data_IF_983647594470
#
_entry.id   IF_983647594470
#
_cell.length_a   1.000
_cell.length_b   1.000
_cell.length_c   1.000
_cell.angle_alpha   90.00
_cell.angle_beta   90.00
_cell.angle_gamma   90.00
#
_symmetry.space_group_name_H-M   'P 1'
#
loop_
_entity.id
_entity.type
_entity.pdbx_description
1 polymer ?
#
# COMPACT_ATOMS: atom_id res chain seq x y z
N UNK A 1 27.80 0.61 23.87
CA UNK A 1 28.82 -0.43 23.61
C UNK A 1 28.04 -0.35 21.87
N UNK A 2 29.39 -0.06 20.83
CA UNK A 2 29.21 0.79 19.74
C UNK A 2 29.12 -0.43 18.69
N UNK A 3 27.94 0.07 17.42
CA UNK A 3 28.00 -1.06 16.57
C UNK A 3 29.14 -1.36 15.63
N UNK A 4 30.38 -0.46 15.99
CA UNK A 4 31.53 -1.16 15.00
C UNK A 4 31.83 -2.13 15.45
N UNK A 5 31.97 -2.38 16.93
CA UNK A 5 32.57 -3.89 17.70
C UNK A 5 31.87 -5.60 16.84
N UNK A 6 31.17 -5.15 16.70
CA UNK A 6 29.93 -6.23 16.05
C UNK A 6 30.57 -6.84 14.32
N UNK A 7 31.16 -5.92 13.49
CA UNK A 7 31.32 -5.78 11.97
C UNK A 7 32.76 -6.79 12.15
N UNK A 8 33.36 -6.66 13.32
CA UNK A 8 35.08 -7.47 13.42
C UNK A 8 35.45 -8.22 13.34
N UNK A 9 34.40 -9.42 14.18
CA UNK A 9 34.17 -10.81 14.55
C UNK A 9 33.66 -11.68 13.65
N UNK A 10 32.45 -11.01 12.65
CA UNK A 10 32.35 -12.02 10.91
C UNK A 10 33.04 -12.09 10.10
N UNK A 11 34.40 -11.04 10.24
CA UNK A 11 35.04 -11.44 9.28
C UNK A 11 36.74 -12.27 8.99
N UNK A 12 36.46 -12.89 10.27
CA UNK A 12 37.72 -13.83 10.89
C UNK A 12 37.14 -15.30 10.83
N UNK A 13 36.66 -15.32 10.05
CA UNK A 13 35.85 -17.10 10.38
C UNK A 13 35.95 -17.71 8.59
N UNK A 14 36.27 -17.04 7.58
CA UNK A 14 36.37 -17.45 6.56
C UNK A 14 37.41 -17.83 5.63
N UNK A 15 38.43 -17.20 6.53
CA UNK A 15 39.91 -17.45 6.02
C UNK A 15 40.70 -18.73 6.09
N UNK A 16 39.84 -19.80 6.37
CA UNK A 16 40.62 -21.43 6.20
C UNK A 16 39.66 -22.56 5.45
N UNK A 17 39.70 -22.67 4.38
CA UNK A 17 39.12 -23.73 3.42
C UNK A 17 39.42 -23.22 2.06
N UNK A 18 41.14 -23.59 2.03
CA UNK A 18 41.76 -23.56 0.52
C UNK A 18 41.49 -24.94 0.57
N UNK A 19 40.83 -25.32 -0.74
CA UNK A 19 40.38 -27.25 -1.69
C UNK A 19 41.87 -27.24 -2.73
N UNK A 20 41.83 -28.15 -2.39
CA UNK A 20 43.17 -28.81 -3.36
C UNK A 20 41.98 -29.58 -4.15
N UNK A 21 42.81 -29.98 -5.64
CA UNK A 21 42.36 -30.65 -6.69
C UNK A 21 42.82 -32.06 -6.74
N UNK A 22 41.97 -33.10 -6.70
CA UNK A 22 41.80 -34.22 -7.14
C UNK A 22 42.16 -34.66 -8.29
N UNK A 23 42.48 -35.96 -8.89
CA UNK A 23 43.20 -36.17 -10.24
C UNK A 23 41.62 -37.24 -11.01
N UNK A 24 41.31 -36.77 -12.49
CA UNK A 24 41.10 -37.74 -13.16
C UNK A 24 41.05 -38.82 -13.21
N UNK A 25 40.48 -40.19 -13.79
CA UNK A 25 40.60 -41.32 -14.74
C UNK A 25 40.26 -41.38 -15.68
N UNK A 26 40.93 -42.05 -16.68
CA UNK A 26 40.93 -42.34 -18.12
C UNK A 26 40.17 -43.26 -18.60
N UNK A 27 40.25 -43.19 -19.76
CA UNK A 27 38.61 -43.98 -20.71
C UNK A 27 39.37 -45.70 -20.66
N UNK A 28 38.19 -46.84 -21.09
CA UNK A 28 38.59 -47.99 -21.90
C UNK A 28 37.41 -48.53 -22.22
N UNK A 29 37.52 -49.38 -23.05
CA UNK A 29 36.61 -49.52 -24.84
C UNK A 29 35.04 -50.68 -24.64
N UNK A 30 34.39 -50.29 -25.47
CA UNK A 30 33.48 -51.57 -26.16
C UNK A 30 33.60 -52.57 -26.13
N UNK A 31 32.48 -53.28 -26.13
CA UNK A 31 31.97 -54.15 -26.89
C UNK A 31 30.79 -54.73 -27.32
N UNK A 32 30.17 -55.06 -28.48
CA UNK A 32 28.55 -55.37 -28.55
C UNK A 32 28.30 -56.88 -28.66
N UNK A 33 27.46 -57.36 -28.33
CA UNK A 33 26.46 -58.26 -28.40
C UNK A 33 25.07 -58.45 -28.12
N UNK A 34 24.70 -58.67 -29.25
CA UNK A 34 23.37 -59.07 -29.32
C UNK A 34 22.88 -60.31 -29.05
N UNK A 35 21.27 -60.80 -28.11
CA UNK A 35 20.45 -61.62 -28.20
C UNK A 35 19.26 -61.35 -27.87
N UNK A 36 18.37 -61.75 -29.17
CA UNK A 36 16.98 -61.36 -29.08
C UNK A 36 16.55 -62.96 -28.16
N UNK A 37 15.55 -63.01 -27.32
CA UNK A 37 14.68 -63.89 -26.86
C UNK A 37 13.39 -63.52 -26.67
N UNK A 38 12.29 -63.79 -27.65
CA UNK A 38 10.73 -63.55 -26.94
C UNK A 38 10.65 -65.10 -26.09
N UNK A 39 10.18 -65.11 -25.49
CA UNK A 39 9.50 -66.19 -24.50
C UNK A 39 7.68 -65.53 -24.53
N UNK A 40 7.07 -65.46 -25.28
CA UNK A 40 5.24 -65.67 -24.68
C UNK A 40 4.71 -66.60 -23.91
N UNK A 41 4.63 -65.61 -22.63
CA UNK A 41 3.57 -67.16 -21.95
C UNK A 41 2.42 -66.22 -21.08
N UNK A 42 1.48 -66.59 -22.27
CA UNK A 42 -0.37 -66.78 -21.62
C UNK A 42 -0.44 -66.22 -20.14
N UNK A 43 -0.89 -65.36 -19.61
CA UNK A 43 -1.83 -65.54 -18.97
C UNK A 43 -2.52 -66.78 -18.12
N UNK A 44 -2.32 -66.46 -16.67
CA UNK A 44 -3.42 -67.23 -15.76
C UNK A 44 -2.88 -66.34 -14.41
N UNK A 45 -4.10 -65.78 -13.84
CA UNK A 45 -4.35 -65.41 -12.47
C UNK A 45 -3.36 -65.92 -11.09
N UNK A 46 -2.80 -64.71 -11.08
CA UNK A 46 -2.67 -64.43 -9.74
C UNK A 46 -3.04 -63.30 -8.98
N UNK A 47 -4.46 -63.50 -8.27
CA UNK A 47 -5.23 -62.43 -7.69
C UNK A 47 -4.15 -61.43 -6.65
N UNK A 48 -4.74 -60.50 -7.13
CA UNK A 48 -4.57 -59.55 -5.85
C UNK A 48 -3.64 -59.41 -4.71
N UNK A 49 -2.51 -59.09 -5.03
CA UNK A 49 -1.12 -59.06 -3.74
C UNK A 49 -0.19 -58.07 -3.98
N UNK A 50 -0.31 -57.04 -4.43
CA UNK A 50 0.10 -55.71 -4.66
C UNK A 50 -0.70 -55.19 -3.32
N UNK A 51 -0.16 -55.44 -2.17
CA UNK A 51 -0.44 -54.73 -0.65
C UNK A 51 0.22 -53.28 -0.88
N UNK A 52 -0.72 -52.31 -1.04
CA UNK A 52 -0.18 -50.66 -0.44
C UNK A 52 -0.20 -51.28 0.55
N UNK A 53 1.58 -51.07 0.86
CA UNK A 53 1.95 -51.06 2.24
C UNK A 53 1.59 -48.97 2.32
N UNK A 54 0.63 -48.91 2.53
CA UNK A 54 0.14 -47.20 2.63
C UNK A 54 0.58 -47.57 4.51
N UNK A 55 1.39 -47.85 4.56
CA UNK A 55 2.02 -47.06 6.65
C UNK A 55 2.41 -45.97 5.58
N UNK A 56 1.55 -44.72 5.59
CA UNK A 56 1.89 -43.52 5.92
C UNK A 56 0.79 -42.41 6.29
N UNK A 57 0.90 -42.80 8.19
CA UNK A 57 0.62 -41.63 8.90
C UNK A 57 0.10 -40.29 8.02
N UNK A 58 -0.86 -40.33 7.76
CA UNK A 58 -1.95 -39.40 7.62
C UNK A 58 -3.06 -39.45 6.73
N UNK A 59 -4.08 -38.97 7.69
CA UNK A 59 -5.82 -39.00 7.08
C UNK A 59 -5.84 -38.74 5.72
N UNK A 60 -6.82 -38.65 4.97
CA UNK A 60 -7.54 -38.14 3.55
C UNK A 60 -7.53 -36.75 3.76
N UNK A 61 -8.05 -36.30 4.97
CA UNK A 61 -7.92 -35.04 5.37
C UNK A 61 -6.56 -34.21 5.47
N UNK A 62 -5.53 -34.91 5.88
CA UNK A 62 -4.33 -34.03 5.65
C UNK A 62 -3.70 -34.34 4.48
N UNK A 63 -4.02 -34.18 3.30
CA UNK A 63 -3.58 -34.20 2.20
C UNK A 63 -3.64 -33.17 1.87
N UNK A 64 -3.16 -31.75 1.59
CA UNK A 64 -3.30 -30.68 1.06
C UNK A 64 -2.38 -30.42 -0.53
N UNK A 65 -0.83 -30.93 -0.53
CA UNK A 65 -0.39 -30.62 -1.75
C UNK A 65 -0.56 -30.84 -2.71
N UNK A 66 -1.63 -31.66 -3.17
CA UNK A 66 -2.41 -31.63 -4.53
C UNK A 66 -2.61 -30.19 -5.06
N UNK A 67 -3.46 -29.27 -4.02
CA UNK A 67 -3.91 -28.15 -3.82
C UNK A 67 -2.97 -27.11 -4.82
N UNK A 68 -1.76 -27.21 -4.55
CA UNK A 68 -0.55 -26.26 -4.77
C UNK A 68 0.81 -26.66 -5.29
N UNK A 69 0.79 -27.97 -6.05
CA UNK A 69 1.79 -28.86 -6.39
C UNK A 69 2.36 -27.95 -7.63
N UNK A 70 1.70 -27.45 -8.49
CA UNK A 70 1.73 -26.72 -9.94
C UNK A 70 1.61 -25.14 -9.97
N UNK A 71 2.95 -24.05 -10.11
CA UNK A 71 2.36 -22.93 -10.56
C UNK A 71 0.81 -22.31 -10.61
N UNK A 72 0.30 -22.91 -11.92
CA UNK A 72 -1.17 -22.30 -11.64
C UNK A 72 -1.86 -22.69 -10.83
N UNK A 73 -1.58 -23.99 -10.42
CA UNK A 73 -2.82 -24.42 -9.08
C UNK A 73 -2.23 -23.52 -8.07
N UNK A 74 -0.91 -22.67 -7.54
CA UNK A 74 -0.92 -21.56 -6.02
C UNK A 74 -1.91 -20.53 -6.77
N UNK A 75 -1.48 -20.20 -7.79
CA UNK A 75 -2.79 -18.78 -8.00
C UNK A 75 -3.65 -19.23 -8.02
N UNK A 76 -4.40 -20.14 -8.60
CA UNK A 76 -5.77 -20.57 -8.00
C UNK A 76 -6.30 -20.35 -6.53
N UNK A 77 -5.16 -20.55 -5.58
CA UNK A 77 -5.44 -20.75 -4.00
C UNK A 77 -5.78 -19.21 -3.59
N UNK A 78 -4.98 -18.29 -4.49
CA UNK A 78 -5.91 -16.58 -4.86
C UNK A 78 -6.80 -16.42 -4.66
N UNK A 79 -8.03 -16.10 -3.53
CA UNK A 79 -9.06 -15.30 -4.15
C UNK A 79 -8.95 -14.19 -4.93
N UNK A 80 -7.75 -13.50 -4.44
CA UNK A 80 -7.68 -12.47 -5.79
C UNK A 80 -6.25 -11.77 -6.26
N UNK A 81 -6.18 -11.72 -7.38
CA UNK A 81 -4.75 -11.53 -8.03
C UNK A 81 -4.65 -10.23 -8.29
N UNK A 82 -3.37 -9.88 -7.87
CA UNK A 82 -2.77 -8.29 -8.28
C UNK A 82 -3.41 -8.05 -9.33
N UNK A 83 -3.55 -6.90 -9.93
CA UNK A 83 -3.97 -5.85 -11.14
C UNK A 83 -3.23 -4.68 -10.67
N UNK A 84 -3.06 -3.89 -12.22
CA UNK A 84 -2.89 -2.61 -12.81
C UNK A 84 -3.69 -1.43 -12.14
N UNK A 85 -5.18 -2.07 -12.14
CA UNK A 85 -6.09 -1.24 -11.51
C UNK A 85 -6.70 -1.20 -10.11
N UNK A 86 -5.98 -2.25 -9.57
CA UNK A 86 -6.25 -2.15 -7.97
C UNK A 86 -5.16 -0.76 -7.31
N UNK A 87 -3.77 -0.52 -8.06
CA UNK A 87 -3.32 0.33 -7.31
C UNK A 87 -3.71 1.99 -7.51
N UNK A 88 -3.33 2.42 -6.61
CA UNK A 88 -3.48 4.53 -6.64
C UNK A 88 -2.00 4.39 -5.65
N UNK A 89 -1.15 5.52 -6.79
CA UNK A 89 0.10 6.08 -6.48
C UNK A 89 -0.27 7.17 -5.66
N UNK A 90 0.50 7.08 -4.92
CA UNK A 90 0.62 8.67 -3.67
C UNK A 90 1.38 9.32 -4.38
N UNK A 91 1.18 10.64 -4.70
CA UNK A 91 2.20 11.59 -5.50
C UNK A 91 1.93 12.77 -4.60
N UNK A 92 3.10 13.45 -4.43
CA UNK A 92 3.11 14.76 -3.53
C UNK A 92 3.35 15.91 -4.26
N UNK A 93 2.75 16.63 -4.39
CA UNK A 93 2.34 17.94 -5.21
C UNK A 93 3.03 19.34 -4.41
N UNK A 94 3.78 20.08 -4.89
CA UNK A 94 4.24 21.44 -4.23
C UNK A 94 4.17 22.67 -5.00
N UNK A 95 3.85 23.95 -4.63
CA UNK A 95 4.28 25.08 -4.98
C UNK A 95 5.40 25.87 -5.02
N UNK A 96 6.53 25.04 -4.82
CA UNK A 96 7.95 25.30 -4.37
C UNK A 96 8.63 25.70 -5.74
N UNK A 97 9.41 26.45 -5.41
CA UNK A 97 10.15 27.04 -7.06
C UNK A 97 11.21 26.15 -7.46
N UNK A 98 11.49 24.54 -7.07
CA UNK A 98 12.55 23.38 -7.50
C UNK A 98 11.50 22.82 -7.96
N UNK A 99 11.76 22.18 -9.11
CA UNK A 99 10.76 21.56 -10.23
C UNK A 99 10.49 19.90 -9.77
N UNK A 100 11.26 18.97 -8.92
CA UNK A 100 11.55 18.40 -8.82
C UNK A 100 12.42 17.70 -7.29
N UNK A 101 12.00 17.91 -5.95
CA UNK A 101 12.23 17.40 -5.01
C UNK A 101 12.87 16.14 -4.52
N UNK A 102 14.18 15.37 -4.33
CA UNK A 102 14.11 14.00 -3.81
C UNK A 102 13.75 13.81 -2.40
N UNK A 103 12.39 13.12 -2.20
CA UNK A 103 12.54 12.98 -0.54
C UNK A 103 13.39 11.36 0.09
N UNK A 104 14.76 12.07 0.66
CA UNK A 104 15.71 11.72 1.00
C UNK A 104 14.98 10.00 2.01
N UNK A 105 14.13 10.14 2.94
CA UNK A 105 13.52 8.95 4.00
C UNK A 105 12.54 8.05 3.06
N UNK A 106 11.96 8.57 1.71
CA UNK A 106 11.10 7.55 0.83
C UNK A 106 12.01 7.36 -0.32
N UNK A 107 12.75 6.49 -0.51
CA UNK A 107 13.49 6.10 -1.70
C UNK A 107 12.45 6.00 -2.93
N UNK A 108 13.25 7.29 -3.89
CA UNK A 108 12.31 6.79 -5.07
C UNK A 108 11.02 8.03 -5.52
N UNK A 109 10.75 8.58 -4.22
CA UNK A 109 9.72 9.68 -4.24
C UNK A 109 9.91 10.68 -4.07
N UNK A 110 9.60 11.84 -4.85
CA UNK A 110 9.54 13.26 -4.67
C UNK A 110 8.24 14.27 -4.49
N UNK A 111 8.80 15.31 -4.05
CA UNK A 111 7.93 16.31 -4.22
C UNK A 111 7.69 17.12 -5.64
N UNK A 112 6.78 17.44 -6.48
CA UNK A 112 7.07 17.34 -7.73
C UNK A 112 6.19 18.91 -7.78
N UNK A 113 6.62 20.03 -8.65
CA UNK A 113 5.82 21.17 -8.73
C UNK A 113 4.99 21.05 -10.42
N UNK A 114 3.65 21.88 -10.16
CA UNK A 114 2.66 21.45 -11.03
C UNK A 114 3.02 21.29 -12.71
N UNK A 115 4.68 22.23 -13.44
CA UNK A 115 5.11 22.11 -14.19
C UNK A 115 5.56 20.89 -14.81
N UNK A 116 6.03 20.16 -13.91
CA UNK A 116 7.11 19.17 -13.74
C UNK A 116 6.01 17.35 -14.05
N UNK A 117 4.66 18.38 -13.54
CA UNK A 117 3.72 16.66 -13.00
C UNK A 117 2.85 15.96 -13.97
N UNK A 118 3.30 16.40 -15.61
CA UNK A 118 2.35 15.91 -16.75
C UNK A 118 4.28 15.01 -17.33
N UNK A 119 4.95 15.70 -17.36
CA UNK A 119 6.24 14.92 -17.61
C UNK A 119 6.43 13.75 -16.63
N UNK A 120 6.40 14.20 -15.23
CA UNK A 120 6.36 12.53 -14.64
C UNK A 120 4.95 11.71 -14.83
N UNK A 121 4.33 12.01 -14.79
CA UNK A 121 3.17 11.06 -15.09
C UNK A 121 2.84 10.23 -16.59
N UNK A 122 3.12 10.98 -17.35
CA UNK A 122 3.36 10.61 -18.97
C UNK A 122 3.52 8.90 -19.09
N UNK A 123 4.80 8.79 -18.64
CA UNK A 123 5.54 7.17 -18.60
C UNK A 123 4.54 5.96 -17.94
N UNK A 124 4.18 6.92 -16.36
CA UNK A 124 3.36 5.78 -15.61
C UNK A 124 1.87 5.39 -16.21
N UNK A 125 1.53 6.59 -17.12
CA UNK A 125 -0.05 6.60 -17.79
C UNK A 125 -0.13 5.42 -19.03
N UNK A 126 1.33 5.36 -19.69
CA UNK A 126 1.33 4.64 -20.65
C UNK A 126 1.56 3.17 -20.14
N UNK A 127 2.03 3.09 -18.94
CA UNK A 127 2.28 1.58 -18.33
C UNK A 127 1.46 1.14 -17.97
N UNK A 128 -0.11 1.38 -17.83
CA UNK A 128 -1.11 1.75 -17.11
C UNK A 128 -1.54 2.12 -16.14
N UNK A 129 -1.08 2.93 -15.61
CA UNK A 129 -1.06 3.94 -14.30
C UNK A 129 -3.13 4.13 -14.18
N UNK A 130 -3.43 3.76 -13.59
CA UNK A 130 -5.34 4.42 -13.58
C UNK A 130 -5.57 5.33 -12.48
N UNK A 131 -4.74 5.52 -11.40
CA UNK A 131 -5.63 6.05 -10.30
C UNK A 131 -4.29 6.59 -9.61
N UNK A 132 -4.10 8.00 -8.80
CA UNK A 132 -3.75 8.64 -7.98
C UNK A 132 -3.92 9.38 -6.79
N UNK A 133 -3.36 9.32 -5.56
CA UNK A 133 -3.68 9.99 -4.47
C UNK A 133 -2.61 10.89 -4.30
N UNK A 134 -3.09 12.67 -4.16
CA UNK A 134 -2.76 13.77 -4.42
C UNK A 134 -2.40 14.23 -2.87
N UNK A 135 -1.12 14.73 -2.13
CA UNK A 135 -1.08 15.59 -1.39
C UNK A 135 -0.32 16.64 -1.64
N UNK A 136 -0.64 17.70 -1.45
CA UNK A 136 0.09 19.09 -1.40
C UNK A 136 0.73 19.47 0.20
N UNK A 137 1.89 20.05 -0.77
CA UNK A 137 3.37 20.84 0.00
C UNK A 137 3.41 22.01 -0.15
N UNK A 138 2.71 22.78 0.38
CA UNK A 138 2.85 24.54 0.18
C UNK A 138 4.25 24.30 1.12
N UNK A 139 4.67 24.85 0.19
CA UNK A 139 6.51 25.55 0.60
C UNK A 139 6.30 27.31 0.52
N UNK A 140 5.89 27.96 -0.04
CA UNK A 140 5.52 29.56 -0.02
C UNK A 140 5.32 29.87 1.66
N UNK A 141 5.83 30.93 1.85
CA UNK A 141 6.40 31.26 3.39
C UNK A 141 4.85 32.02 4.13
N UNK A 142 4.10 31.76 4.74
CA UNK A 142 3.12 32.20 5.14
C UNK A 142 1.75 31.64 4.79
N UNK A 143 1.66 30.31 3.94
CA UNK A 143 0.93 29.78 3.52
C UNK A 143 0.48 28.58 4.60
N UNK A 144 1.09 28.43 5.85
CA UNK A 144 0.16 27.59 6.40
C UNK A 144 -0.08 28.18 7.97
N UNK A 145 -1.49 28.11 8.18
CA UNK A 145 -1.78 28.77 9.76
C UNK A 145 -2.61 27.96 10.40
N UNK A 146 -3.61 28.62 11.90
CA UNK A 146 -4.15 27.91 12.32
C UNK A 146 -5.42 27.19 11.89
N UNK A 147 -5.78 27.77 10.82
CA UNK A 147 -7.11 27.08 10.20
C UNK A 147 -7.02 26.05 9.26
N UNK A 148 -6.09 25.65 8.43
CA UNK A 148 -5.60 25.57 7.33
C UNK A 148 -6.20 26.01 5.70
N UNK A 149 -6.18 27.41 6.26
CA UNK A 149 -6.58 28.00 4.93
C UNK A 149 -6.23 27.97 3.66
N UNK A 150 -5.09 27.45 3.15
CA UNK A 150 -4.56 27.06 1.62
C UNK A 150 -5.02 26.04 1.82
N UNK A 151 -5.62 24.98 2.20
CA UNK A 151 -6.08 23.82 1.88
C UNK A 151 -7.00 23.70 0.64
N UNK A 152 -7.63 24.26 0.90
CA UNK A 152 -8.51 24.64 -0.33
C UNK A 152 -8.27 25.76 -1.35
N UNK A 153 -7.59 26.45 -1.17
CA UNK A 153 -6.49 27.87 -2.34
C UNK A 153 -7.17 26.96 -3.69
N UNK A 154 -7.67 27.79 -4.78
CA UNK A 154 -7.58 27.72 -6.10
C UNK A 154 -6.51 27.51 -6.83
N UNK A 155 -5.68 28.31 -6.63
CA UNK A 155 -4.38 28.38 -6.50
C UNK A 155 -3.07 27.02 -5.89
N UNK A 156 -3.61 26.58 -4.93
CA UNK A 156 -3.08 25.86 -4.21
C UNK A 156 -2.58 24.21 -5.36
N UNK A 157 -1.28 23.95 -5.01
CA UNK A 157 -0.89 22.66 -5.33
C UNK A 157 -1.88 21.77 -6.03
N UNK A 158 -2.99 21.20 -4.87
CA UNK A 158 -4.30 20.45 -5.08
C UNK A 158 -4.66 20.49 -6.25
N UNK A 159 -5.65 21.47 -6.23
CA UNK A 159 -6.57 21.90 -6.85
C UNK A 159 -5.82 22.50 -8.26
N UNK A 160 -4.52 23.02 -8.31
CA UNK A 160 -3.89 23.21 -9.55
C UNK A 160 -3.44 21.94 -10.07
N UNK A 161 -3.15 20.72 -9.63
CA UNK A 161 -3.01 19.26 -9.91
C UNK A 161 -4.31 18.59 -10.62
N UNK A 162 -5.36 18.62 -9.73
CA UNK A 162 -6.25 18.33 -10.10
C UNK A 162 -6.75 18.58 -11.47
N UNK A 163 -6.83 19.81 -11.97
CA UNK A 163 -7.17 20.91 -13.13
C UNK A 163 -6.16 20.19 -14.11
N UNK A 164 -5.16 20.03 -13.82
CA UNK A 164 -3.99 19.98 -15.04
C UNK A 164 -4.08 18.25 -15.20
N UNK A 165 -4.53 17.27 -14.69
CA UNK A 165 -4.51 16.00 -14.94
C UNK A 165 -6.05 16.06 -15.66
N UNK A 166 -7.09 16.24 -14.77
CA UNK A 166 -8.24 16.32 -15.76
C UNK A 166 -8.39 16.79 -17.47
N UNK A 167 -7.11 17.39 -17.47
CA UNK A 167 -7.01 18.03 -19.30
C UNK A 167 -6.46 17.36 -19.69
N UNK A 168 -5.04 16.47 -18.88
CA UNK A 168 -3.87 16.13 -19.59
C UNK A 168 -3.47 14.74 -19.50
N UNK A 169 -4.77 13.89 -18.52
CA UNK A 169 -4.43 12.31 -18.57
C UNK A 169 -6.45 12.49 -17.72
N UNK A 170 -7.15 12.40 -18.96
CA UNK A 170 -8.81 12.20 -18.41
C UNK A 170 -9.18 10.90 -18.49
N UNK A 171 -8.56 9.92 -18.42
CA UNK A 171 -8.44 8.33 -17.84
C UNK A 171 -8.16 8.23 -16.41
N UNK A 172 -7.44 8.63 -16.09
CA UNK A 172 -6.87 9.27 -14.39
C UNK A 172 -7.71 9.34 -13.27
N UNK A 173 -8.06 8.58 -12.81
CA UNK A 173 -9.14 8.42 -11.59
C UNK A 173 -8.12 9.28 -10.23
N UNK A 174 -8.37 10.18 -10.01
CA UNK A 174 -7.98 11.50 -8.87
C UNK A 174 -8.97 11.20 -7.55
N UNK A 175 -8.07 11.13 -7.18
CA UNK A 175 -8.26 10.91 -5.76
C UNK A 175 -7.15 12.07 -4.87
N UNK A 176 -7.97 12.34 -3.80
CA UNK A 176 -6.87 13.75 -2.93
C UNK A 176 -7.44 13.90 -1.55
N UNK A 177 -6.28 13.71 -0.51
CA UNK A 177 -6.34 13.22 0.66
C UNK A 177 -7.09 14.69 1.54
N UNK A 178 -8.27 14.50 2.17
CA UNK A 178 -8.78 15.95 3.00
C UNK A 178 -8.09 15.80 4.44
N UNK A 179 -7.74 17.01 4.64
CA UNK A 179 -6.87 16.77 5.62
C UNK A 179 -6.01 18.67 6.05
N UNK A 180 -6.10 18.98 7.38
CA UNK A 180 -5.55 19.99 7.76
C UNK A 180 -4.25 19.76 7.92
N UNK A 181 -3.16 18.70 8.18
CA UNK A 181 -1.76 19.22 8.65
C UNK A 181 -0.93 19.72 7.10
N UNK A 182 -0.91 19.33 6.38
CA UNK A 182 0.07 19.52 5.58
C UNK A 182 -0.12 21.50 5.55
N UNK A 183 -1.29 21.99 6.04
CA UNK A 183 -1.47 23.29 5.74
C UNK A 183 -1.65 23.92 7.25
N UNK A 184 -1.69 23.80 7.85
CA UNK A 184 -1.84 23.93 9.97
C UNK A 184 -0.63 24.47 9.96
N UNK A 185 -0.28 26.04 10.89
CA UNK A 185 0.91 25.98 11.63
C UNK A 185 1.43 24.82 12.75
N UNK A 186 0.86 24.22 13.07
CA UNK A 186 1.12 23.53 13.99
C UNK A 186 1.15 22.05 13.50
N UNK A 187 0.94 21.33 12.72
CA UNK A 187 0.83 20.37 12.01
C UNK A 187 -0.17 19.27 12.45
N UNK A 188 -1.79 19.83 12.94
CA UNK A 188 -2.17 18.81 13.64
C UNK A 188 -3.56 18.76 12.54
N UNK A 189 -3.87 17.59 12.66
CA UNK A 189 -5.18 17.49 11.37
C UNK A 189 -6.32 18.05 11.35
N UNK A 190 -6.59 18.88 12.41
CA UNK A 190 -7.90 19.37 12.56
C UNK A 190 -7.31 20.88 13.58
N UNK A 191 -7.97 21.93 13.72
CA UNK A 191 -8.31 23.02 14.15
C UNK A 191 -8.30 23.29 15.87
N UNK A 192 -7.64 23.45 16.61
CA UNK A 192 -7.18 23.31 17.86
C UNK A 192 -7.78 24.52 18.35
N UNK A 193 -8.49 24.24 20.12
CA UNK A 193 -8.95 25.53 21.21
C UNK A 193 -7.95 25.59 21.39
N UNK A 194 -7.84 26.51 22.51
CA UNK A 194 -7.10 27.37 23.14
C UNK A 194 -5.88 26.36 24.52
N UNK A 195 -6.57 25.86 24.39
CA UNK A 195 -6.00 24.22 25.41
C UNK A 195 -5.16 23.82 24.58
N UNK A 196 -5.20 23.42 23.23
CA UNK A 196 -4.27 23.55 22.37
C UNK A 196 -5.35 21.80 21.74
N UNK A 197 -6.56 21.37 22.66
CA UNK A 197 -7.47 20.15 22.39
C UNK A 197 -7.79 20.34 20.96
N UNK A 198 -8.06 18.96 19.80
CA UNK A 198 -8.68 19.27 18.51
C UNK A 198 -10.22 19.83 18.98
N UNK A 199 -10.65 20.64 18.36
CA UNK A 199 -11.95 21.37 18.05
C UNK A 199 -12.18 20.54 16.87
N UNK A 200 -13.01 19.16 17.10
CA UNK A 200 -13.97 18.75 16.34
C UNK A 200 -14.66 19.21 15.87
N UNK A 201 -15.73 20.07 16.21
CA UNK A 201 -16.71 20.97 15.21
C UNK A 201 -16.17 21.66 14.30
N UNK A 202 -15.19 22.62 14.69
CA UNK A 202 -14.60 23.81 13.75
C UNK A 202 -13.59 22.48 12.58
N UNK A 203 -12.97 21.50 13.18
CA UNK A 203 -12.41 20.74 12.21
C UNK A 203 -13.78 20.08 11.24
N UNK A 204 -14.21 19.54 11.66
CA UNK A 204 -15.38 18.79 10.63
C UNK A 204 -16.18 19.75 9.94
N UNK A 205 -16.06 20.69 10.14
CA UNK A 205 -16.65 21.87 9.15
C UNK A 205 -16.22 22.39 7.92
N UNK A 206 -14.45 22.83 8.51
CA UNK A 206 -13.59 23.05 7.47
C UNK A 206 -13.03 22.00 6.84
N UNK A 207 -12.84 20.23 7.30
CA UNK A 207 -12.81 19.95 6.23
C UNK A 207 -13.20 19.31 4.94
N UNK A 208 -14.87 19.46 5.64
CA UNK A 208 -15.99 19.30 4.83
C UNK A 208 -15.72 20.20 3.59
N UNK A 209 -15.16 21.54 3.84
CA UNK A 209 -15.02 22.64 2.98
C UNK A 209 -14.00 22.39 1.73
N UNK A 210 -13.03 21.70 2.45
CA UNK A 210 -11.94 21.09 1.64
C UNK A 210 -12.21 19.98 0.88
N UNK A 211 -12.92 18.88 0.90
CA UNK A 211 -13.29 17.90 0.54
C UNK A 211 -14.08 18.60 -0.81
N UNK A 212 -15.32 19.74 -0.47
CA UNK A 212 -16.27 20.15 -1.69
C UNK A 212 -15.39 20.74 -2.67
N UNK A 213 -14.55 21.73 -2.19
CA UNK A 213 -13.55 22.42 -2.96
C UNK A 213 -12.45 21.64 -4.00
N UNK A 214 -12.09 20.66 -3.36
CA UNK A 214 -11.64 19.39 -4.50
C UNK A 214 -12.52 18.48 -5.63
N UNK A 215 -13.39 18.42 -4.89
CA UNK A 215 -14.39 17.63 -5.67
C UNK A 215 -15.08 18.65 -7.14
N UNK A 216 -15.78 19.84 -6.18
CA UNK A 216 -16.16 20.92 -7.72
C UNK A 216 -14.48 21.26 -8.39
N UNK A 217 -13.37 21.49 -7.58
CA UNK A 217 -12.17 21.83 -9.18
C UNK A 217 -11.93 19.94 -9.60
N UNK A 218 -12.57 18.79 -9.80
CA UNK A 218 -12.45 17.83 -10.68
C UNK A 218 -12.27 16.71 -9.95
N UNK A 219 -11.74 16.33 -8.79
CA UNK A 219 -11.54 15.09 -8.31
C UNK A 219 -12.72 14.33 -8.68
N UNK A 220 -11.97 13.11 -8.77
CA UNK A 220 -12.94 12.22 -8.94
C UNK A 220 -13.39 11.55 -7.53
N UNK A 221 -12.58 11.36 -6.68
CA UNK A 221 -12.67 10.82 -4.93
C UNK A 221 -11.74 11.80 -3.86
N UNK A 222 -12.48 11.94 -2.76
CA UNK A 222 -12.05 12.46 -1.67
C UNK A 222 -11.72 12.06 -0.31
N UNK A 223 -10.85 11.93 0.00
CA UNK A 223 -9.86 10.64 0.77
C UNK A 223 -9.80 11.45 2.24
N UNK A 224 -10.90 11.19 2.96
CA UNK A 224 -10.72 12.41 4.09
C UNK A 224 -9.79 11.45 5.30
N UNK A 225 -8.52 11.91 5.88
CA UNK A 225 -7.45 10.98 6.30
C UNK A 225 -7.25 11.34 7.77
N UNK A 226 -8.00 12.37 8.24
CA UNK A 226 -7.81 13.47 9.68
C UNK A 226 -8.52 12.76 10.97
N UNK A 227 -9.02 11.62 10.81
CA UNK A 227 -9.78 11.02 12.05
C UNK A 227 -10.55 11.80 13.06
N UNK A 228 -11.55 12.99 12.66
CA UNK A 228 -12.48 13.25 12.87
C UNK A 228 -13.36 12.75 13.15
N UNK A 229 -14.36 13.00 14.97
CA UNK A 229 -15.59 12.12 14.60
C UNK A 229 -16.34 12.81 13.52
N UNK A 230 -17.23 12.28 13.27
CA UNK A 230 -18.49 12.48 12.10
C UNK A 230 -18.22 13.23 11.13
N UNK A 231 -17.28 13.18 10.49
CA UNK A 231 -16.59 14.01 9.46
C UNK A 231 -17.12 13.62 7.96
N UNK A 232 -17.22 12.00 7.83
CA UNK A 232 -17.94 11.54 6.65
C UNK A 232 -19.01 12.06 6.58
N UNK A 233 -20.20 11.84 7.55
CA UNK A 233 -21.64 12.44 7.60
C UNK A 233 -21.43 13.50 7.07
N UNK A 234 -20.51 14.66 7.30
CA UNK A 234 -20.53 16.22 7.02
C UNK A 234 -20.18 16.30 5.55
N UNK A 235 -19.26 15.44 5.23
CA UNK A 235 -18.59 15.52 4.06
C UNK A 235 -20.04 15.02 2.70
N UNK A 236 -20.52 13.99 2.84
CA UNK A 236 -21.44 13.11 2.52
C UNK A 236 -22.98 14.03 2.22
N UNK A 237 -23.46 15.09 3.14
CA UNK A 237 -24.15 15.80 3.38
C UNK A 237 -24.12 17.11 2.83
N UNK A 238 -22.71 17.57 2.55
CA UNK A 238 -22.13 18.78 1.67
C UNK A 238 -22.42 18.43 0.16
N UNK A 239 -21.65 17.12 -0.20
CA UNK A 239 -22.02 16.71 -1.62
C UNK A 239 -22.99 16.45 -2.19
N UNK A 240 -24.28 16.07 -1.01
CA UNK A 240 -25.90 16.36 -1.52
C UNK A 240 -26.48 17.35 -1.80
N UNK A 241 -25.53 18.34 -0.99
CA UNK A 241 -26.41 19.93 -0.95
C UNK A 241 -26.08 20.42 -2.14
N UNK A 242 -24.48 20.11 -2.85
CA UNK A 242 -23.78 20.69 -3.72
C UNK A 242 -24.36 19.67 -5.21
N UNK A 243 -25.21 18.89 -5.05
CA UNK A 243 -25.63 17.99 -5.88
C UNK A 243 -24.67 17.41 -6.91
N UNK A 244 -23.52 17.08 -5.99
CA UNK A 244 -22.18 16.20 -6.94
C UNK A 244 -21.43 14.94 -5.62
N UNK A 245 -22.82 14.61 -5.10
CA UNK A 245 -22.99 13.01 -4.51
C UNK A 245 -22.36 11.95 -5.21
N UNK A 246 -23.23 12.16 -6.55
CA UNK A 246 -23.60 10.90 -7.70
C UNK A 246 -22.18 10.92 -8.47
N UNK A 247 -21.36 12.04 -8.33
CA UNK A 247 -19.90 11.76 -8.95
C UNK A 247 -18.84 12.00 -8.50
N UNK A 248 -18.67 11.93 -7.40
CA UNK A 248 -17.71 12.03 -6.12
C UNK A 248 -17.54 10.98 -5.43
N UNK A 249 -16.89 10.30 -4.97
CA UNK A 249 -16.43 8.62 -4.17
C UNK A 249 -15.96 9.02 -2.87
N UNK A 250 -16.40 8.77 -2.07
CA UNK A 250 -15.78 9.09 -0.62
C UNK A 250 -15.61 7.71 0.03
N UNK A 251 -13.69 8.08 -0.21
CA UNK A 251 -13.01 7.07 0.65
C UNK A 251 -12.69 7.12 1.95
N UNK A 252 -12.96 6.68 2.61
CA UNK A 252 -12.78 7.06 4.25
C UNK A 252 -11.39 6.48 4.75
N UNK A 253 -10.87 6.90 5.60
CA UNK A 253 -9.63 6.78 6.38
C UNK A 253 -10.31 6.09 7.44
N UNK A 254 -11.25 5.11 7.55
CA UNK A 254 -12.24 4.65 8.66
C UNK A 254 -10.99 4.13 10.00
N UNK A 255 -9.88 3.42 9.93
CA UNK A 255 -9.60 3.05 10.42
C UNK A 255 -7.84 3.20 10.61
N UNK A 256 -7.19 4.30 10.59
CA UNK A 256 -6.04 5.31 10.66
C UNK A 256 -5.79 4.92 12.19
N UNK A 257 -4.30 4.15 12.35
CA UNK A 257 -3.78 4.47 13.22
C UNK A 257 -2.74 5.00 13.71
N UNK A 258 -2.77 5.21 14.98
CA UNK A 258 -1.22 6.22 15.56
C UNK A 258 -0.07 4.91 15.27
N UNK A 259 1.02 5.70 14.89
CA UNK A 259 2.39 4.65 14.92
C UNK A 259 3.75 5.23 14.78
N UNK A 260 4.68 4.24 14.70
CA UNK A 260 5.68 4.88 14.07
C UNK A 260 6.33 4.88 12.70
N UNK A 261 5.24 4.40 11.79
CA UNK A 261 5.61 3.96 10.07
C UNK A 261 5.16 5.46 9.54
N UNK A 262 5.09 6.33 9.59
CA UNK A 262 4.54 7.61 9.23
C UNK A 262 5.93 8.69 9.28
N UNK A 263 7.06 8.41 9.25
CA UNK A 263 8.26 9.19 9.58
C UNK A 263 8.30 9.89 7.94
N UNK A 264 8.87 9.02 6.88
CA UNK A 264 9.01 9.35 5.35
C UNK A 264 7.85 10.13 5.33
N UNK A 265 6.47 9.77 5.42
CA UNK A 265 5.56 10.81 4.97
C UNK A 265 6.03 11.95 5.51
N UNK A 266 6.14 11.71 6.59
CA UNK A 266 5.97 13.69 7.39
C UNK A 266 7.13 14.33 6.63
N UNK A 267 8.22 13.89 6.47
CA UNK A 267 9.48 14.54 5.91
C UNK A 267 8.87 14.46 4.23
N UNK A 268 7.81 13.57 3.23
CA UNK A 268 7.75 14.12 2.03
C UNK A 268 6.56 15.51 1.85
N UNK A 269 5.57 15.27 3.09
CA UNK A 269 4.58 16.35 3.15
C UNK A 269 4.57 17.62 3.63
N UNK A 270 5.78 17.77 4.15
CA UNK A 270 6.17 19.17 5.77
C UNK A 270 5.08 19.07 6.37
N UNK A 271 4.71 17.41 7.01
CA UNK A 271 3.59 17.65 7.92
C UNK A 271 3.72 17.38 9.50
N UNK A 272 4.83 17.65 9.78
CA UNK A 272 5.08 17.18 11.18
C UNK A 272 4.56 17.91 12.32
N UNK A 273 3.78 17.33 13.28
CA UNK A 273 3.56 18.01 14.18
C UNK A 273 4.53 18.64 15.08
N UNK A 274 4.16 20.05 15.65
CA UNK A 274 5.06 21.07 16.04
C UNK A 274 5.25 20.65 17.57
N UNK A 275 3.73 20.12 18.23
CA UNK A 275 3.83 19.45 19.29
C UNK A 275 2.87 18.82 19.30
N UNK A 276 3.22 17.85 21.03
CA UNK A 276 2.44 16.35 21.07
C UNK A 276 2.67 15.70 20.05
N UNK A 277 1.64 14.81 20.36
CA UNK A 277 0.88 13.58 18.91
C UNK A 277 -0.53 13.91 18.22
N UNK A 278 -0.46 12.59 17.59
CA UNK A 278 -2.13 12.47 16.68
C UNK A 278 -2.93 11.45 17.63
N UNK A 279 -2.39 11.17 18.64
CA UNK A 279 -2.96 9.80 19.39
C UNK A 279 -4.03 10.02 20.19
N UNK A 280 -4.82 11.43 20.32
CA UNK A 280 -5.93 11.61 20.58
C UNK A 280 -7.50 11.41 19.66
N UNK A 281 -7.22 11.14 18.56
CA UNK A 281 -7.32 11.12 17.25
C UNK A 281 -7.37 9.75 16.45
N UNK A 282 -6.33 9.46 15.78
CA UNK A 282 -5.46 8.39 15.49
C UNK A 282 -5.63 6.96 16.20
N UNK A 283 -6.41 6.11 15.83
CA UNK A 283 -6.19 4.60 16.64
C UNK A 283 -5.38 4.52 17.63
N UNK A 284 -5.28 3.75 18.73
CA UNK A 284 -4.03 2.94 20.01
C UNK A 284 -4.05 1.85 18.80
N UNK A 285 -2.64 1.63 18.84
CA UNK A 285 -2.35 0.18 18.01
C UNK A 285 -2.82 -1.09 18.08
N UNK A 286 -3.31 -0.72 19.50
CA UNK A 286 -4.22 -2.20 20.39
C UNK A 286 -5.87 -2.19 20.36
N UNK A 287 -6.27 -0.70 19.64
CA UNK A 287 -7.53 -0.58 19.55
C UNK A 287 -8.54 -1.22 18.62
N UNK A 288 -8.12 -2.39 18.62
CA UNK A 288 -9.32 -3.63 17.07
C UNK A 288 -10.94 -3.00 17.54
N UNK A 289 -11.21 -2.98 19.00
CA UNK A 289 -12.52 -2.25 19.28
C UNK A 289 -13.15 -1.13 18.33
N UNK A 290 -11.71 -0.52 18.47
CA UNK A 290 -12.24 1.22 17.79
C UNK A 290 -12.19 1.15 16.56
N UNK A 291 -10.83 0.43 16.06
CA UNK A 291 -11.39 0.22 14.46
C UNK A 291 -12.41 -0.38 13.97
N UNK A 292 -13.01 -1.56 14.42
CA UNK A 292 -14.53 -1.68 14.00
C UNK A 292 -15.74 -0.80 14.10
N UNK A 293 -15.78 -0.49 15.28
CA UNK A 293 -16.66 0.87 15.26
C UNK A 293 -16.67 1.80 14.28
N UNK A 294 -15.42 2.40 14.09
CA UNK A 294 -15.40 3.21 13.46
C UNK A 294 -15.42 2.91 11.74
N UNK A 295 -15.13 2.18 11.43
CA UNK A 295 -15.73 1.60 10.36
C UNK A 295 -17.21 1.66 9.94
N UNK A 296 -17.65 1.07 10.99
CA UNK A 296 -18.91 0.76 11.19
C UNK A 296 -20.26 1.95 10.86
N UNK A 297 -19.42 2.84 11.56
CA UNK A 297 -19.77 4.52 11.62
C UNK A 297 -19.49 5.16 10.33
N UNK A 298 -18.10 4.82 9.88
CA UNK A 298 -18.00 5.50 8.62
C UNK A 298 -19.11 4.88 7.47
N UNK A 299 -19.32 3.61 7.31
CA UNK A 299 -20.10 2.93 6.40
C UNK A 299 -21.39 3.55 6.52
N UNK A 300 -21.99 3.63 7.58
CA UNK A 300 -23.55 4.74 7.96
C UNK A 300 -23.69 5.97 7.91
N UNK A 301 -22.45 6.40 8.10
CA UNK A 301 -22.05 8.12 7.44
C UNK A 301 -22.22 8.05 5.86
N UNK A 302 -22.24 7.22 5.00
CA UNK A 302 -21.99 7.45 3.50
C UNK A 302 -20.59 7.29 2.86
N UNK A 303 -19.67 6.49 3.63
CA UNK A 303 -18.77 6.21 2.53
C UNK A 303 -18.33 5.43 1.67
N UNK A 304 -17.98 5.18 0.43
CA UNK A 304 -18.12 4.81 -0.94
C UNK A 304 -17.33 3.58 -0.16
N UNK A 305 -15.85 4.04 0.11
CA UNK A 305 -15.03 2.72 0.39
C UNK A 305 -13.98 3.03 1.75
N UNK A 306 -13.93 1.90 2.41
CA UNK A 306 -13.66 2.08 3.48
C UNK A 306 -11.85 1.65 3.64
N UNK A 307 -11.25 2.33 4.25
CA UNK A 307 -9.89 1.89 3.99
C UNK A 307 -9.00 2.09 5.69
N UNK A 308 -8.02 0.73 5.23
CA UNK A 308 -7.27 0.76 6.84
C UNK A 308 -5.85 1.44 6.49
N UNK A 309 -4.90 2.21 7.57
CA UNK A 309 -3.90 2.14 7.62
C UNK A 309 -2.69 2.37 8.87
N UNK A 310 -1.82 2.15 9.10
CA UNK A 310 -1.13 1.40 7.94
C UNK A 310 -1.67 0.06 7.21
N UNK A 311 -1.12 -0.61 6.61
CA UNK A 311 -1.16 -1.93 5.84
C UNK A 311 -1.11 -3.15 6.41
N UNK A 312 0.46 -3.43 6.78
CA UNK A 312 0.87 -4.39 6.88
C UNK A 312 1.05 -5.21 8.02
N UNK A 313 1.13 -4.17 8.81
CA UNK A 313 1.05 -4.06 10.57
C UNK A 313 0.11 -4.63 10.79
N UNK A 314 -1.26 -4.22 10.53
CA UNK A 314 -2.79 -4.39 10.52
C UNK A 314 -3.83 -5.10 9.53
N UNK A 315 -3.27 -6.15 8.92
CA UNK A 315 -3.73 -7.37 7.76
C UNK A 315 -4.91 -7.75 8.79
N UNK A 316 -5.21 -7.87 9.92
CA UNK A 316 -6.23 -8.54 10.85
C UNK A 316 -7.24 -7.82 10.48
N UNK A 317 -7.14 -5.99 10.79
CA UNK A 317 -7.85 -4.84 10.54
C UNK A 317 -8.43 -5.26 9.23
N UNK A 318 -7.76 -4.81 8.07
CA UNK A 318 -8.22 -5.24 7.11
C UNK A 318 -8.95 -6.49 6.55
N UNK A 319 -8.92 -7.26 7.00
CA UNK A 319 -9.99 -8.62 7.56
C UNK A 319 -11.12 -8.05 7.76
N UNK A 320 -11.01 -7.58 9.56
CA UNK A 320 -12.16 -6.69 9.28
C UNK A 320 -13.03 -6.62 9.12
N UNK A 321 -12.57 -5.06 8.28
CA UNK A 321 -12.96 -4.06 7.61
C UNK A 321 -14.24 -4.95 6.36
N UNK A 322 -12.68 -6.34 5.64
CA UNK A 322 -14.13 -6.66 5.11
C UNK A 322 -15.36 -7.58 5.29
N UNK A 323 -14.89 -7.84 6.74
CA UNK A 323 -16.27 -8.76 7.38
C UNK A 323 -17.29 -8.03 7.30
N UNK A 324 -17.07 -6.57 7.95
CA UNK A 324 -18.01 -5.50 8.21
C UNK A 324 -18.67 -5.41 7.08
N UNK A 325 -17.76 -4.83 6.01
CA UNK A 325 -18.13 -3.83 4.56
C UNK A 325 -18.02 -4.92 3.47
N UNK A 326 -18.16 -6.01 3.92
CA UNK A 326 -18.37 -7.26 2.70
C UNK A 326 -18.96 -7.07 1.33
N UNK A 327 -19.73 -6.13 1.38
CA UNK A 327 -20.25 -5.59 -0.30
C UNK A 327 -19.81 -4.36 -0.51
N UNK A 328 -18.89 -3.94 0.03
CA UNK A 328 -17.94 -2.44 0.09
C UNK A 328 -16.20 -2.76 -0.80
N UNK A 329 -15.99 -2.02 -1.53
CA UNK A 329 -14.33 -1.90 -1.72
C UNK A 329 -13.36 -1.71 -0.40
N UNK A 330 -12.71 -2.63 -0.06
CA UNK A 330 -11.90 -1.87 1.17
C UNK A 330 -10.49 -1.44 0.54
N UNK A 331 -9.74 -0.31 0.74
CA UNK A 331 -8.60 0.08 0.33
C UNK A 331 -7.43 -0.34 1.64
N UNK A 332 -6.65 -0.29 1.26
CA UNK A 332 -5.37 -0.16 2.15
C UNK A 332 -3.66 0.56 1.75
N UNK A 333 -3.66 0.99 2.72
CA UNK A 333 -2.67 1.67 2.42
C UNK A 333 -1.29 1.12 2.78
N UNK A 334 -0.36 0.60 2.28
CA UNK A 334 0.88 0.50 2.28
C UNK A 334 2.12 1.52 2.47
N UNK A 335 1.91 2.24 3.94
CA UNK A 335 2.82 3.60 4.44
C UNK A 335 4.08 3.78 3.95
N UNK A 336 4.36 4.97 3.91
CA UNK A 336 5.75 4.88 4.06
C UNK A 336 7.18 4.44 5.01
N UNK A 337 6.65 4.32 5.59
CA UNK A 337 7.82 3.64 7.15
C UNK A 337 7.67 2.21 6.30
N UNK A 338 6.60 1.55 5.81
CA UNK A 338 6.46 -0.46 5.75
C UNK A 338 7.33 -0.08 4.27
N UNK A 339 6.56 0.71 2.77
CA UNK A 339 7.58 0.66 1.80
C UNK A 339 9.24 0.98 2.10
N UNK A 340 9.53 2.26 3.08
CA UNK A 340 11.37 2.47 3.13
C UNK A 340 11.48 1.43 4.35
N UNK A 341 10.89 0.45 5.19
CA UNK A 341 11.64 -0.91 5.80
C UNK A 341 11.66 -1.85 4.62
N UNK A 342 10.98 -2.06 3.89
CA UNK A 342 11.42 -3.23 2.72
C UNK A 342 12.28 -2.89 1.63
N UNK A 343 12.59 -1.54 1.65
CA UNK A 343 13.71 -0.90 0.62
C UNK A 343 15.30 -1.37 1.40
N UNK A 344 14.76 -0.65 2.85
CA UNK A 344 16.63 -1.01 3.80
C UNK A 344 16.89 -2.31 3.98
N UNK A 345 15.39 -3.00 4.03
CA UNK A 345 16.10 -4.68 4.35
C UNK A 345 16.17 -5.25 3.05
N UNK A 346 16.04 -4.92 1.93
CA UNK A 346 16.29 -5.44 0.47
C UNK A 346 17.90 -5.04 0.05
N UNK A 347 18.27 -3.66 0.66
CA UNK A 347 19.54 -3.21 0.27
C UNK A 347 20.13 -3.85 1.02
N UNK A 348 20.04 -4.19 2.71
CA UNK A 348 20.90 -4.68 3.33
C UNK A 348 20.90 -6.61 3.00
N UNK A 349 20.59 -7.04 2.33
CA UNK A 349 20.59 -8.01 1.75
C UNK A 349 19.45 -9.34 2.41
N UNK A 350 18.70 -8.81 2.82
CA UNK A 350 17.62 -9.84 4.26
C UNK A 350 16.68 -10.50 2.74
N UNK A 351 15.97 -9.81 1.82
CA UNK A 351 15.40 -10.23 0.94
C UNK A 351 15.65 -9.81 -0.70
N UNK A 352 15.06 -10.17 -1.80
CA UNK A 352 14.67 -9.37 -2.83
C UNK A 352 13.67 -8.39 -2.85
N UNK A 353 13.98 -7.50 -3.73
CA UNK A 353 13.07 -6.36 -3.45
C UNK A 353 11.46 -6.75 -3.97
N UNK A 354 11.91 -6.72 -5.35
CA UNK A 354 10.21 -7.29 -6.28
C UNK A 354 10.15 -8.79 -5.51
N UNK A 355 10.30 -9.77 -4.76
CA UNK A 355 9.94 -10.46 -4.37
C UNK A 355 8.96 -10.42 -2.90
N UNK A 356 9.88 -9.85 -2.30
CA UNK A 356 8.77 -9.02 -0.92
C UNK A 356 7.66 -7.74 -0.85
N UNK A 357 8.11 -7.11 -1.96
CA UNK A 357 7.25 -6.35 -2.73
C UNK A 357 5.31 -6.69 -3.06
N UNK A 358 5.92 -7.79 -3.95
CA UNK A 358 4.62 -8.39 -4.10
C UNK A 358 4.32 -9.59 -3.12
N UNK A 359 5.27 -10.38 -1.96
CA UNK A 359 4.61 -11.05 -0.91
C UNK A 359 4.04 -10.03 -0.18
N UNK A 360 4.14 -8.39 0.22
CA UNK A 360 3.31 -7.76 1.36
C UNK A 360 2.33 -7.41 0.56
N UNK A 361 2.15 -7.22 -0.86
CA UNK A 361 1.05 -6.53 -1.38
C UNK A 361 -0.12 -7.98 -1.22
N UNK A 362 0.41 -9.28 -2.14
CA UNK A 362 -0.59 -9.80 -1.78
C UNK A 362 -1.28 -10.30 -0.61
N UNK A 363 -0.17 -10.46 0.99
CA UNK A 363 -0.74 -10.61 1.69
C UNK A 363 -2.17 -8.91 2.61
N UNK A 364 -1.89 -8.26 1.52
CA UNK A 364 -3.20 -7.10 1.86
C UNK A 364 -4.16 -7.41 1.00
N UNK A 365 -4.01 -8.35 0.04
CA UNK A 365 -5.25 -8.65 -0.85
C UNK A 365 -5.73 -10.13 -0.09
N UNK A 366 -5.15 -10.68 0.52
CA UNK A 366 -5.48 -12.38 0.78
C UNK A 366 -6.49 -11.60 2.13
N UNK A 367 -5.77 -10.21 3.03
CA UNK A 367 -6.49 -9.86 3.31
C UNK A 367 -8.31 -9.11 3.98
N UNK A 368 -8.19 -9.24 2.21
CA UNK A 368 -9.64 -8.70 1.88
C UNK A 368 -9.46 -7.35 1.21
N UNK A 369 -8.55 -6.58 0.91
CA UNK A 369 -8.41 -5.93 0.70
C UNK A 369 -8.63 -5.93 -1.41
N UNK A 370 -9.02 -4.52 -1.91
CA UNK A 370 -9.72 -4.58 -3.14
C UNK A 370 -8.86 -3.58 -3.92
N UNK A 371 -8.09 -2.31 -3.30
CA UNK A 371 -7.66 -1.14 -3.47
C UNK A 371 -6.37 -1.23 -2.84
N UNK A 372 -5.27 -0.89 -3.56
CA UNK A 372 -3.88 -0.73 -2.62
C UNK A 372 -3.24 0.62 -2.98
N UNK A 373 -3.17 1.24 -1.81
CA UNK A 373 -2.68 2.58 -2.42
C UNK A 373 -0.78 1.91 -1.78
N UNK A 374 -0.08 2.09 -2.29
CA UNK A 374 1.44 1.70 -2.68
C UNK A 374 2.28 3.01 -3.49
N UNK A 375 3.63 3.25 -2.89
CA UNK A 375 4.73 3.62 -3.08
C UNK A 375 5.33 2.73 -4.44
N UNK A 376 5.11 1.33 -3.93
CA UNK A 376 5.62 0.55 -5.05
C UNK A 376 4.82 0.58 -6.44
N UNK A 377 3.68 1.44 -6.62
CA UNK A 377 3.12 1.06 -7.80
C UNK A 377 3.92 1.70 -9.15
N UNK A 378 4.75 2.42 -9.31
CA UNK A 378 5.52 2.61 -10.77
C UNK A 378 6.16 1.41 -11.02
N UNK A 379 7.14 0.03 -9.85
CA UNK A 379 7.81 -0.63 -9.69
C UNK A 379 6.29 -2.07 -10.43
N UNK A 380 4.98 -1.75 -9.47
CA UNK A 380 4.21 -2.86 -10.08
C UNK A 380 3.57 -2.61 -11.94
N UNK A 381 4.19 -1.56 -11.85
CA UNK A 381 3.34 -1.34 -13.36
C UNK A 381 4.07 -1.71 -14.37
N UNK A 382 5.55 -1.88 -14.06
CA UNK A 382 6.67 -2.88 -15.18
C UNK A 382 6.35 -4.01 -14.61
N UNK A 383 6.46 -4.94 -13.31
CA UNK A 383 6.60 -6.00 -12.62
C UNK A 383 5.02 -6.75 -13.32
N UNK A 384 4.12 -6.44 -13.11
CA UNK A 384 2.86 -7.14 -13.57
C UNK A 384 2.72 -7.12 -15.22
N UNK A 385 2.44 -8.31 -15.94
CA UNK A 385 1.99 -8.21 -17.38
C UNK A 385 0.66 -7.67 -17.42
N UNK A 386 0.40 -7.31 -18.94
CA UNK A 386 -1.12 -6.71 -19.50
C UNK A 386 -2.01 -7.56 -19.26
#
# INVERSE_FOLDING_TARGET
MSFSSLVQELSLRDANNARRPGPAPSVSTSTFDDRASHISRTMSGYASTAATSVSISGDIGSQLHGGYFHPLARSWQSERQLTKSMLIYPIFVTDGEDDMIHVASLPGQFQISIDRLVGFLEPLVHKGLRSVMLFGVPQKPGTKDALGSAADDPEGPVIQAIQLIRRRFPQIFICADVCLCEYTSHGHCGILRDDSSLNNQMSVDRISDVAIAYAKAGAHCVAPSDMNDGRIRAIKLKLIEEGIAHKTLLMSYSAKFSGCLYGPFRDAAGSAPAFGDRRCYQLPPGGRGLARRAIVRDINEGADIIMVKPAGQYLDIISDAKDLGKDMPVAAYQVSGEYSMIHAAAKAGVFDLKTMAFESTESILRAGATIVISYFTPQFLDWLEN
#
